data_IF_514621805009
#
_entry.id   IF_514621805009
#
_cell.length_a   1.000
_cell.length_b   1.000
_cell.length_c   1.000
_cell.angle_alpha   90.00
_cell.angle_beta   90.00
_cell.angle_gamma   90.00
#
_symmetry.space_group_name_H-M   'P 1'
#
loop_
_entity.id
_entity.type
_entity.pdbx_description
1 polymer ?
2 polymer ?
#
# COMPACT_ATOMS: atom_id res chain seq x y z
N UNK A 1 -0.02 -15.26 -26.01
CA UNK A 1 -1.42 -14.82 -26.25
C UNK A 1 -1.90 -13.96 -25.09
N UNK A 2 -2.53 -14.59 -24.10
CA UNK A 2 -3.04 -13.87 -22.94
C UNK A 2 -2.28 -14.26 -21.68
N UNK A 3 -1.72 -13.27 -20.99
CA UNK A 3 -0.97 -13.52 -19.76
C UNK A 3 -1.79 -13.06 -18.55
N UNK A 4 -1.32 -13.36 -17.35
CA UNK A 4 -2.04 -12.98 -16.14
C UNK A 4 -2.08 -11.46 -16.00
N UNK A 5 -2.43 -11.00 -14.80
CA UNK A 5 -2.51 -9.57 -14.53
C UNK A 5 -1.41 -9.13 -13.57
N UNK A 6 -1.03 -7.86 -13.64
CA UNK A 6 0.01 -7.31 -12.79
C UNK A 6 -0.57 -6.97 -11.42
N UNK A 7 -1.88 -7.11 -11.27
CA UNK A 7 -2.51 -6.82 -10.00
C UNK A 7 -1.89 -7.66 -8.91
N UNK A 8 -1.57 -8.89 -9.26
CA UNK A 8 -0.94 -9.82 -8.32
C UNK A 8 0.41 -9.28 -7.88
N UNK A 9 1.09 -8.58 -8.77
CA UNK A 9 2.41 -8.03 -8.46
C UNK A 9 2.30 -6.99 -7.35
N UNK A 10 1.28 -6.15 -7.43
CA UNK A 10 1.05 -5.13 -6.41
C UNK A 10 0.67 -5.78 -5.08
N UNK A 11 -0.16 -6.82 -5.17
CA UNK A 11 -0.61 -7.53 -3.97
C UNK A 11 0.57 -8.14 -3.22
N UNK A 12 1.55 -8.63 -3.96
CA UNK A 12 2.72 -9.24 -3.32
C UNK A 12 3.32 -8.24 -2.35
N UNK A 13 3.37 -6.99 -2.76
CA UNK A 13 3.92 -5.93 -1.92
C UNK A 13 3.12 -5.83 -0.61
N UNK A 14 1.83 -6.10 -0.67
CA UNK A 14 1.00 -6.06 0.53
C UNK A 14 1.13 -7.36 1.32
N UNK A 15 1.15 -8.48 0.61
CA UNK A 15 1.24 -9.79 1.26
C UNK A 15 2.43 -9.84 2.21
N UNK A 16 3.41 -8.98 1.96
CA UNK A 16 4.59 -8.91 2.81
C UNK A 16 4.19 -8.54 4.24
N UNK A 17 3.22 -7.65 4.35
CA UNK A 17 2.75 -7.21 5.66
C UNK A 17 1.66 -8.14 6.20
N UNK A 18 1.02 -8.90 5.32
CA UNK A 18 -0.02 -9.83 5.75
C UNK A 18 0.60 -11.17 6.11
N UNK A 19 1.28 -11.24 7.24
CA UNK A 19 1.91 -12.48 7.68
C UNK A 19 0.88 -13.51 8.11
N UNK A 20 -0.30 -13.02 8.48
CA UNK A 20 -1.37 -13.91 8.92
C UNK A 20 -2.01 -14.60 7.72
N UNK A 21 -1.94 -13.97 6.56
CA UNK A 21 -2.52 -14.54 5.35
C UNK A 21 -4.04 -14.57 5.43
N UNK A 22 -4.62 -13.62 6.16
CA UNK A 22 -6.06 -13.55 6.30
C UNK A 22 -6.67 -12.54 5.33
N UNK A 23 -5.81 -11.87 4.56
CA UNK A 23 -6.29 -10.89 3.60
C UNK A 23 -6.27 -9.48 4.18
N UNK A 24 -5.68 -9.34 5.37
CA UNK A 24 -5.60 -8.04 6.02
C UNK A 24 -4.20 -7.79 6.60
N UNK A 25 -3.87 -6.52 6.78
CA UNK A 25 -2.59 -6.13 7.36
C UNK A 25 -2.86 -5.14 8.47
N UNK A 26 -2.07 -5.16 9.54
CA UNK A 26 -2.30 -4.22 10.63
C UNK A 26 -2.19 -2.80 10.10
N UNK A 27 -3.14 -1.95 10.50
CA UNK A 27 -3.13 -0.56 10.06
C UNK A 27 -1.92 0.19 10.62
N UNK A 28 -1.56 -0.11 11.86
CA UNK A 28 -0.45 0.57 12.52
C UNK A 28 0.90 0.37 11.79
N UNK A 29 1.16 -0.85 11.32
CA UNK A 29 2.43 -1.11 10.63
C UNK A 29 2.49 -0.37 9.31
N UNK A 30 1.32 -0.10 8.75
CA UNK A 30 1.25 0.61 7.48
C UNK A 30 1.86 2.00 7.64
N UNK A 31 1.48 2.68 8.73
CA UNK A 31 1.98 4.01 8.98
C UNK A 31 3.50 4.00 9.04
N UNK A 32 4.06 3.10 9.85
CA UNK A 32 5.51 3.01 9.98
C UNK A 32 6.15 2.67 8.64
N UNK A 33 5.53 1.72 7.94
CA UNK A 33 6.02 1.28 6.64
C UNK A 33 5.98 2.41 5.62
N UNK A 34 4.94 3.24 5.67
CA UNK A 34 4.81 4.35 4.73
C UNK A 34 5.66 5.55 5.13
N UNK A 35 6.06 5.60 6.39
CA UNK A 35 6.88 6.70 6.87
C UNK A 35 8.33 6.27 7.12
N UNK A 36 8.54 4.95 7.28
CA UNK A 36 9.87 4.42 7.56
C UNK A 36 10.49 3.71 6.36
N UNK A 37 9.68 2.96 5.61
CA UNK A 37 10.21 2.22 4.45
C UNK A 37 9.85 2.89 3.12
N UNK A 38 10.83 2.88 2.21
CA UNK A 38 10.64 3.47 0.89
C UNK A 38 10.22 4.94 0.97
N UNK A 39 10.95 5.80 0.24
CA UNK A 39 10.67 7.24 0.21
C UNK A 39 9.61 7.62 1.25
N UNK A 40 10.06 8.02 2.41
CA UNK A 40 9.15 8.33 3.51
C UNK A 40 8.04 9.30 3.08
N UNK A 41 6.81 9.00 3.52
CA UNK A 41 5.65 9.84 3.21
C UNK A 41 5.46 10.86 4.33
N UNK A 42 4.80 11.98 4.01
CA UNK A 42 4.55 13.00 5.01
C UNK A 42 3.27 12.67 5.78
N UNK A 43 3.03 13.36 6.89
CA UNK A 43 1.83 13.12 7.67
C UNK A 43 0.59 13.34 6.83
N UNK A 44 0.61 14.37 6.00
CA UNK A 44 -0.52 14.69 5.15
C UNK A 44 -0.79 13.54 4.19
N UNK A 45 0.27 12.95 3.65
CA UNK A 45 0.14 11.82 2.75
C UNK A 45 -0.33 10.58 3.51
N UNK A 46 0.22 10.39 4.71
CA UNK A 46 -0.14 9.25 5.54
C UNK A 46 -1.59 9.35 5.99
N UNK A 47 -2.01 10.53 6.42
CA UNK A 47 -3.38 10.74 6.90
C UNK A 47 -4.38 10.40 5.80
N UNK A 48 -4.10 10.85 4.59
CA UNK A 48 -4.99 10.57 3.46
C UNK A 48 -5.07 9.07 3.23
N UNK A 49 -3.93 8.41 3.38
CA UNK A 49 -3.84 6.96 3.22
C UNK A 49 -4.65 6.24 4.29
N UNK A 50 -4.57 6.76 5.53
CA UNK A 50 -5.28 6.15 6.67
C UNK A 50 -6.80 6.23 6.46
N UNK A 51 -7.26 7.37 5.96
CA UNK A 51 -8.69 7.54 5.74
C UNK A 51 -9.19 6.53 4.71
N UNK A 52 -8.29 6.12 3.83
CA UNK A 52 -8.63 5.15 2.80
C UNK A 52 -8.21 3.74 3.22
N UNK A 53 -7.26 3.66 4.15
CA UNK A 53 -6.78 2.35 4.62
C UNK A 53 -7.88 1.56 5.31
N UNK A 54 -8.65 2.23 6.18
CA UNK A 54 -9.75 1.60 6.92
C UNK A 54 -9.83 2.16 8.34
N UNK A 55 -9.25 1.43 9.28
CA UNK A 55 -9.24 1.80 10.68
C UNK A 55 -10.59 2.35 11.12
N UNK A 56 -11.67 1.70 10.71
CA UNK A 56 -12.99 2.17 11.13
C UNK A 56 -13.06 2.11 12.64
N UNK A 57 -12.50 1.04 13.18
CA UNK A 57 -12.47 0.82 14.62
C UNK A 57 -11.99 -0.60 14.93
N UNK A 58 -11.31 -1.21 13.97
CA UNK A 58 -10.80 -2.56 14.15
C UNK A 58 -9.28 -2.58 14.31
N UNK A 59 -8.61 -1.57 13.75
CA UNK A 59 -7.15 -1.50 13.85
C UNK A 59 -6.46 -2.31 12.76
N UNK A 60 -7.22 -2.80 11.78
CA UNK A 60 -6.67 -3.58 10.69
C UNK A 60 -7.03 -2.96 9.34
N UNK A 61 -6.21 -3.25 8.34
CA UNK A 61 -6.43 -2.71 6.99
C UNK A 61 -6.45 -3.81 5.94
N UNK A 62 -7.42 -3.73 5.04
CA UNK A 62 -7.53 -4.71 3.97
C UNK A 62 -6.83 -4.17 2.72
N UNK A 63 -5.69 -4.75 2.37
CA UNK A 63 -4.95 -4.28 1.20
C UNK A 63 -5.80 -4.36 -0.07
N UNK A 64 -6.94 -5.03 0.02
CA UNK A 64 -7.80 -5.16 -1.15
C UNK A 64 -8.21 -3.77 -1.64
N UNK A 65 -8.70 -2.94 -0.72
CA UNK A 65 -9.15 -1.59 -1.08
C UNK A 65 -8.01 -0.78 -1.69
N UNK A 66 -6.81 -0.89 -1.12
CA UNK A 66 -5.66 -0.17 -1.65
C UNK A 66 -5.41 -0.60 -3.08
N UNK A 67 -5.53 -1.90 -3.33
CA UNK A 67 -5.33 -2.44 -4.67
C UNK A 67 -6.37 -1.87 -5.62
N UNK A 68 -7.62 -1.80 -5.16
CA UNK A 68 -8.68 -1.29 -6.01
C UNK A 68 -8.37 0.14 -6.41
N UNK A 69 -7.92 0.96 -5.46
CA UNK A 69 -7.59 2.33 -5.79
C UNK A 69 -6.49 2.32 -6.85
N UNK A 70 -5.51 1.46 -6.64
CA UNK A 70 -4.40 1.33 -7.57
C UNK A 70 -4.84 0.76 -8.91
N UNK A 71 -6.01 0.11 -8.92
CA UNK A 71 -6.52 -0.51 -10.14
C UNK A 71 -7.89 0.06 -10.50
N UNK A 72 -8.22 1.23 -9.95
CA UNK A 72 -9.51 1.87 -10.23
C UNK A 72 -9.31 3.29 -10.73
N UNK A 73 -8.43 3.45 -11.73
CA UNK A 73 -8.17 4.77 -12.29
C UNK A 73 -7.51 4.64 -13.66
N UNK B 30 4.68 -4.66 13.57
CA UNK B 30 5.18 -4.91 12.20
C UNK B 30 5.48 -6.40 12.03
N UNK B 31 6.50 -6.87 12.74
CA UNK B 31 6.87 -8.28 12.67
C UNK B 31 7.13 -8.70 11.23
N UNK B 32 7.93 -7.91 10.52
CA UNK B 32 8.26 -8.21 9.13
C UNK B 32 9.77 -8.20 8.94
N UNK B 33 10.23 -8.76 7.83
CA UNK B 33 11.65 -8.79 7.56
C UNK B 33 12.13 -7.46 7.01
N UNK B 34 12.41 -6.52 7.90
CA UNK B 34 12.87 -5.20 7.50
C UNK B 34 14.20 -5.31 6.75
N UNK B 35 15.06 -6.21 7.23
CA UNK B 35 16.37 -6.42 6.61
C UNK B 35 16.23 -6.92 5.18
N UNK B 36 15.25 -7.77 4.94
CA UNK B 36 15.05 -8.33 3.60
C UNK B 36 14.81 -7.20 2.58
N UNK B 37 15.65 -7.06 1.56
CA UNK B 37 15.46 -6.00 0.51
C UNK B 37 14.06 -6.03 -0.10
N UNK B 38 13.48 -7.22 -0.16
CA UNK B 38 12.15 -7.37 -0.75
C UNK B 38 11.13 -6.52 -0.01
N UNK B 39 11.19 -6.53 1.32
CA UNK B 39 10.26 -5.74 2.11
C UNK B 39 10.43 -4.25 1.80
N UNK B 40 11.67 -3.79 1.75
CA UNK B 40 11.94 -2.39 1.46
C UNK B 40 11.47 -2.05 0.05
N UNK B 41 11.72 -2.95 -0.89
CA UNK B 41 11.31 -2.73 -2.27
C UNK B 41 9.79 -2.69 -2.39
N UNK B 42 9.13 -3.55 -1.64
CA UNK B 42 7.66 -3.60 -1.66
C UNK B 42 7.08 -2.27 -1.19
N UNK B 43 7.69 -1.69 -0.16
CA UNK B 43 7.22 -0.42 0.36
C UNK B 43 7.31 0.66 -0.71
N UNK B 44 8.40 0.64 -1.46
CA UNK B 44 8.62 1.62 -2.52
C UNK B 44 7.55 1.51 -3.60
N UNK B 45 7.24 0.29 -4.02
CA UNK B 45 6.26 0.07 -5.07
C UNK B 45 4.89 0.62 -4.67
N UNK B 46 4.48 0.35 -3.45
CA UNK B 46 3.19 0.85 -2.98
C UNK B 46 3.21 2.37 -2.92
N UNK B 47 4.28 2.92 -2.36
CA UNK B 47 4.42 4.37 -2.23
C UNK B 47 4.50 5.04 -3.60
N UNK B 48 5.25 4.42 -4.51
CA UNK B 48 5.39 4.97 -5.85
C UNK B 48 4.03 5.02 -6.54
N UNK B 49 3.29 3.92 -6.42
CA UNK B 49 1.97 3.84 -7.00
C UNK B 49 1.02 4.82 -6.33
N UNK B 50 1.15 4.94 -5.00
CA UNK B 50 0.30 5.85 -4.24
C UNK B 50 0.48 7.29 -4.72
N UNK B 51 1.74 7.71 -4.87
CA UNK B 51 2.04 9.06 -5.32
C UNK B 51 1.43 9.29 -6.70
N UNK B 52 1.58 8.32 -7.59
CA UNK B 52 1.04 8.43 -8.94
C UNK B 52 -0.49 8.46 -8.90
N UNK B 53 -1.06 7.68 -7.98
CA UNK B 53 -2.51 7.63 -7.84
C UNK B 53 -3.07 9.02 -7.53
N UNK B 54 -2.44 9.71 -6.60
CA UNK B 54 -2.89 11.03 -6.21
C UNK B 54 -2.81 12.00 -7.39
N UNK B 55 -1.74 11.88 -8.17
CA UNK B 55 -1.57 12.76 -9.34
C UNK B 55 -2.68 12.53 -10.35
N UNK B 56 -3.07 11.27 -10.54
CA UNK B 56 -4.13 10.95 -11.49
C UNK B 56 -5.45 11.59 -11.06
N UNK B 57 -5.71 11.57 -9.76
CA UNK B 57 -6.94 12.15 -9.24
C UNK B 57 -6.99 13.64 -9.56
N UNK B 58 -5.87 14.33 -9.36
CA UNK B 58 -5.79 15.76 -9.62
C UNK B 58 -5.58 16.02 -11.11
N UNK B 59 -5.32 14.95 -11.87
CA UNK B 59 -5.10 15.08 -13.30
C UNK B 59 -6.35 15.57 -14.02
N UNK B 60 -6.16 16.30 -15.12
CA UNK B 60 -7.27 16.83 -15.90
C UNK B 60 -7.13 16.45 -17.36
N UNK B 61 -8.26 16.31 -18.05
CA UNK B 61 -8.24 15.95 -19.46
C UNK B 61 -7.55 17.03 -20.28
N UNK B 62 -7.49 18.24 -19.73
CA UNK B 62 -6.85 19.35 -20.43
C UNK B 62 -6.46 20.44 -19.44
#
# INVERSE_FOLDING_TARGET
MKDTDSEEEIREAFRVFDKDGNGYISAAELRHVMTNLGEKLTDEEVDEMIREADIDGDGQVNYEEFVQMMTAK
MAERQGAGATNGKDKTSGENDGQKKVQEEFDIDMDAPETERAAVAIQSQFRKFQKKKAGSQS
#
